data_IF_127975759489
#
_entry.id   IF_127975759489
#
_cell.length_a   1.000
_cell.length_b   1.000
_cell.length_c   1.000
_cell.angle_alpha   90.00
_cell.angle_beta   90.00
_cell.angle_gamma   90.00
#
_symmetry.space_group_name_H-M   'P 1'
#
loop_
_entity.id
_entity.type
_entity.pdbx_description
1 polymer ?
#
# COMPACT_ATOMS: atom_id res chain seq x y z
N UNK A 1 24.30 4.42 -27.22
CA UNK A 1 23.12 3.74 -26.13
C UNK A 1 22.16 2.53 -26.28
N UNK A 2 22.25 1.85 -26.63
CA UNK A 2 21.25 0.45 -27.00
C UNK A 2 20.35 0.62 -26.06
N UNK A 3 19.15 0.97 -27.33
CA UNK A 3 17.51 0.84 -27.12
C UNK A 3 17.95 -0.21 -27.27
N UNK A 4 18.00 -1.31 -26.14
CA UNK A 4 17.29 -2.64 -26.51
C UNK A 4 15.78 -3.29 -25.86
N UNK A 5 15.44 -3.71 -27.31
CA UNK A 5 13.81 -3.92 -26.81
C UNK A 5 13.31 -4.79 -25.69
N UNK A 6 12.15 -4.26 -25.29
CA UNK A 6 12.10 -4.42 -23.83
C UNK A 6 11.87 -6.15 -23.83
N UNK A 7 12.93 -6.74 -23.09
CA UNK A 7 13.19 -8.48 -23.26
C UNK A 7 11.73 -8.29 -22.53
N UNK A 8 11.15 -9.64 -22.80
CA UNK A 8 9.14 -10.69 -22.21
C UNK A 8 10.27 -10.41 -20.61
N UNK A 9 10.84 -10.49 -20.01
CA UNK A 9 11.30 -10.32 -18.74
C UNK A 9 11.07 -9.24 -18.34
N UNK A 10 11.64 -8.09 -18.84
CA UNK A 10 11.18 -6.44 -18.33
C UNK A 10 9.50 -6.41 -18.73
N UNK A 11 9.62 -6.68 -19.60
CA UNK A 11 7.77 -6.71 -19.43
C UNK A 11 6.96 -6.82 -18.59
N UNK A 12 7.33 -8.17 -18.27
CA UNK A 12 6.87 -9.08 -17.48
C UNK A 12 6.81 -8.23 -16.01
N UNK A 13 7.99 -7.95 -15.43
CA UNK A 13 8.46 -7.58 -14.52
C UNK A 13 8.08 -6.34 -14.28
N UNK A 14 7.55 -5.25 -15.72
CA UNK A 14 6.94 -3.65 -15.40
C UNK A 14 5.29 -4.38 -15.21
N UNK A 15 4.58 -5.20 -15.69
CA UNK A 15 3.49 -5.76 -15.27
C UNK A 15 3.42 -5.74 -13.63
N UNK A 16 3.93 -6.79 -13.03
CA UNK A 16 4.40 -7.18 -11.70
C UNK A 16 4.27 -6.08 -10.77
N UNK A 17 5.25 -5.13 -10.93
CA UNK A 17 5.46 -3.38 -10.43
C UNK A 17 4.17 -2.68 -10.74
N UNK A 18 3.59 -2.93 -11.59
CA UNK A 18 1.94 -2.60 -11.62
C UNK A 18 0.95 -2.98 -10.84
N UNK A 19 1.01 -3.94 -10.09
CA UNK A 19 0.25 -4.68 -9.88
C UNK A 19 -0.62 -5.97 -10.28
N UNK A 20 -0.24 -6.37 -11.42
CA UNK A 20 -0.82 -7.01 -12.02
C UNK A 20 -0.35 -8.66 -11.29
N UNK A 21 -1.62 -9.31 -11.72
CA UNK A 21 -1.12 -10.91 -11.29
C UNK A 21 -0.45 -11.62 -11.78
N UNK A 22 0.16 -12.60 -11.37
CA UNK A 22 1.29 -13.21 -12.35
C UNK A 22 0.90 -13.86 -13.49
N UNK A 23 -0.34 -14.19 -13.54
CA UNK A 23 -0.86 -14.87 -14.93
C UNK A 23 -1.03 -13.65 -15.80
N UNK A 24 -1.65 -12.44 -15.46
CA UNK A 24 -1.97 -11.18 -16.41
C UNK A 24 -1.08 -10.35 -16.88
N UNK A 25 0.15 -11.07 -15.96
CA UNK A 25 1.66 -10.13 -16.44
C UNK A 25 2.15 -11.24 -17.43
N UNK A 26 1.99 -12.61 -17.29
CA UNK A 26 2.71 -13.38 -18.65
C UNK A 26 2.11 -13.25 -19.38
N UNK A 27 0.60 -13.37 -19.67
CA UNK A 27 0.15 -12.71 -20.88
C UNK A 27 0.34 -11.15 -21.77
N UNK A 28 0.60 -9.96 -20.29
CA UNK A 28 0.96 -8.84 -21.19
C UNK A 28 2.07 -8.61 -21.73
N UNK A 29 2.91 -9.48 -20.66
CA UNK A 29 4.31 -10.09 -21.38
C UNK A 29 4.41 -10.52 -22.96
N UNK A 30 3.55 -11.42 -23.34
CA UNK A 30 3.68 -11.70 -24.58
C UNK A 30 4.09 -13.71 -24.65
N UNK A 31 4.00 -13.98 -23.40
CA UNK A 31 4.61 -15.74 -23.01
C UNK A 31 3.07 -15.97 -23.17
N UNK A 32 3.52 -17.56 -24.21
CA UNK A 32 2.44 -18.53 -24.30
C UNK A 32 2.50 -19.45 -23.00
N UNK A 33 0.73 -20.01 -23.10
CA UNK A 33 0.79 -21.26 -21.64
C UNK A 33 0.21 -21.20 -20.06
N UNK A 34 0.53 -22.07 -19.81
CA UNK A 34 -0.22 -22.05 -18.34
C UNK A 34 0.20 -21.18 -17.00
N UNK A 35 -0.74 -20.84 -16.05
CA UNK A 35 -0.53 -19.94 -14.82
C UNK A 35 1.14 -20.70 -14.17
N UNK A 36 0.94 -21.88 -13.99
CA UNK A 36 1.96 -22.48 -13.19
C UNK A 36 3.26 -21.70 -13.40
N UNK A 37 3.93 -21.33 -14.38
CA UNK A 37 4.99 -21.14 -15.11
C UNK A 37 5.02 -19.75 -15.05
N UNK A 38 4.29 -19.09 -14.63
CA UNK A 38 4.06 -17.53 -14.55
C UNK A 38 4.03 -17.45 -12.66
N UNK A 39 3.61 -18.05 -11.78
CA UNK A 39 4.10 -18.40 -10.88
C UNK A 39 5.96 -18.14 -10.16
N UNK A 40 5.80 -19.49 -11.20
CA UNK A 40 7.70 -20.00 -10.72
C UNK A 40 8.06 -18.88 -10.96
N UNK A 41 7.83 -18.15 -12.25
CA UNK A 41 8.58 -16.52 -12.76
C UNK A 41 8.99 -15.77 -12.14
N UNK A 42 7.66 -15.21 -11.39
CA UNK A 42 7.28 -14.53 -9.95
C UNK A 42 8.16 -14.59 -8.81
N UNK A 43 8.49 -15.87 -8.85
CA UNK A 43 8.97 -16.73 -7.32
C UNK A 43 11.10 -16.54 -7.98
N UNK A 44 11.27 -16.24 -9.11
CA UNK A 44 13.05 -15.69 -9.43
C UNK A 44 13.02 -14.78 -8.65
N UNK A 45 14.27 -14.89 -8.23
CA UNK A 45 14.93 -13.79 -7.12
C UNK A 45 15.49 -12.92 -7.81
N UNK A 46 15.40 -12.82 -9.39
CA UNK A 46 15.96 -11.76 -10.68
C UNK A 46 14.33 -10.79 -10.68
N UNK A 47 13.38 -11.47 -11.11
CA UNK A 47 12.26 -10.80 -11.23
C UNK A 47 11.97 -10.13 -10.52
N UNK A 48 11.99 -10.78 -8.82
CA UNK A 48 11.99 -10.18 -7.80
C UNK A 48 13.07 -9.13 -7.41
N UNK A 49 13.94 -8.72 -7.72
CA UNK A 49 15.09 -7.80 -7.50
C UNK A 49 14.66 -6.27 -8.50
N UNK A 50 14.63 -7.10 -9.36
CA UNK A 50 13.88 -6.21 -10.99
C UNK A 50 12.75 -5.37 -10.04
N UNK A 51 11.56 -5.88 -10.23
CA UNK A 51 10.15 -5.78 -9.21
C UNK A 51 10.41 -4.66 -8.56
N UNK A 52 11.37 -4.80 -7.65
CA UNK A 52 11.68 -4.07 -6.32
C UNK A 52 12.20 -2.90 -7.03
N UNK A 53 13.68 -2.68 -7.70
CA UNK A 53 14.14 -2.03 -8.59
C UNK A 53 13.37 -0.82 -8.70
N UNK A 54 11.81 -1.23 -9.94
CA UNK A 54 10.99 -0.61 -10.24
C UNK A 54 10.14 0.06 -9.54
N UNK A 55 10.37 -0.76 -8.55
CA UNK A 55 9.64 0.12 -7.44
C UNK A 55 9.68 1.78 -6.76
N UNK A 56 11.34 0.98 -6.37
CA UNK A 56 12.28 2.90 -5.57
C UNK A 56 12.14 3.21 -6.85
N UNK A 57 12.42 3.47 -8.47
CA UNK A 57 12.18 4.09 -9.01
C UNK A 57 11.06 5.13 -9.26
N UNK A 58 9.96 4.26 -9.67
CA UNK A 58 8.16 4.91 -9.21
C UNK A 58 8.44 5.70 -8.35
N UNK A 59 8.75 5.44 -6.82
CA UNK A 59 8.74 6.02 -5.77
C UNK A 59 9.63 7.00 -5.53
N UNK A 60 10.67 7.35 -6.32
CA UNK A 60 11.72 8.12 -6.02
C UNK A 60 11.17 9.48 -7.55
N UNK A 61 10.40 9.02 -8.50
CA UNK A 61 9.92 9.94 -9.34
C UNK A 61 8.44 10.60 -8.62
N UNK A 62 7.85 9.75 -8.26
CA UNK A 62 6.54 9.99 -7.85
C UNK A 62 7.18 10.91 -6.15
N UNK A 63 8.11 11.23 -5.30
CA UNK A 63 8.82 12.06 -4.46
C UNK A 63 8.84 13.14 -5.24
N UNK A 64 9.28 13.32 -6.26
CA UNK A 64 9.68 14.51 -7.67
C UNK A 64 8.44 15.17 -7.22
N UNK A 65 7.46 14.42 -7.73
CA UNK A 65 5.99 15.37 -7.76
C UNK A 65 5.41 16.03 -6.20
N UNK A 66 5.37 15.04 -4.98
CA UNK A 66 4.97 16.13 -3.35
C UNK A 66 5.27 17.53 -3.35
N UNK A 67 6.79 18.40 -3.91
CA UNK A 67 6.63 19.53 -3.74
C UNK A 67 5.74 19.96 -4.61
N UNK A 68 5.69 20.25 -5.83
CA UNK A 68 4.71 20.14 -6.99
C UNK A 68 3.51 20.51 -6.30
N UNK A 69 2.65 19.27 -6.33
CA UNK A 69 1.37 19.09 -5.27
C UNK A 69 1.81 20.28 -3.82
N UNK A 70 2.25 20.26 -3.34
CA UNK A 70 2.59 21.10 -2.30
C UNK A 70 2.11 22.22 -2.66
N UNK A 71 2.75 22.72 -3.71
CA UNK A 71 3.16 24.16 -4.20
C UNK A 71 1.76 24.86 -4.70
N UNK A 72 1.18 23.72 -5.45
CA UNK A 72 -0.17 23.50 -6.24
C UNK A 72 -1.64 24.03 -5.15
N UNK A 73 -1.23 23.06 -3.93
CA UNK A 73 -2.26 23.48 -2.78
C UNK A 73 -1.77 24.82 -2.11
N UNK A 74 -0.73 24.99 -2.00
CA UNK A 74 -0.36 26.70 -1.14
C UNK A 74 -1.47 27.70 -1.79
N UNK A 75 -0.59 27.62 -3.43
CA UNK A 75 -1.63 28.62 -4.52
C UNK A 75 -3.16 28.53 -4.89
N UNK A 76 -3.48 27.26 -4.72
CA UNK A 76 -5.18 26.96 -3.77
C UNK A 76 -5.79 28.02 -3.01
N UNK A 77 -4.67 27.68 -1.94
CA UNK A 77 -5.32 28.46 -0.74
C UNK A 77 -5.30 30.01 -1.03
N UNK A 78 -4.29 30.80 -1.86
CA UNK A 78 -3.98 32.28 -2.16
C UNK A 78 -5.09 32.46 -2.97
N UNK A 79 -5.15 32.09 -4.55
CA UNK A 79 -5.90 31.98 -5.22
C UNK A 79 -8.09 32.54 -4.77
N UNK A 80 -8.33 31.26 -3.62
CA UNK A 80 -9.16 31.59 -2.51
C UNK A 80 -9.40 32.63 -1.91
N UNK A 81 -8.53 33.34 -1.32
CA UNK A 81 -8.67 34.40 -0.76
C UNK A 81 -8.87 35.37 -1.76
N UNK A 82 -8.27 35.90 -3.13
CA UNK A 82 -9.27 36.68 -3.92
C UNK A 82 -10.11 36.89 -4.04
N UNK A 83 -11.68 36.35 -3.19
CA UNK A 83 -13.06 36.03 -3.43
C UNK A 83 -13.82 36.40 -4.88
N UNK A 84 -12.94 35.69 -5.74
CA UNK A 84 -13.15 36.34 -7.37
C UNK A 84 -13.77 35.18 -8.17
N UNK A 85 -14.99 35.59 -9.58
CA UNK A 85 -14.66 33.83 -10.21
C UNK A 85 -13.72 33.73 -10.66
N UNK A 86 -12.56 34.19 -11.05
CA UNK A 86 -11.06 34.34 -11.46
C UNK A 86 -10.47 33.28 -10.74
N UNK A 87 -10.11 33.84 -9.11
CA UNK A 87 -9.66 33.27 -8.37
C UNK A 87 -10.23 31.63 -8.11
N UNK A 88 -11.51 31.38 -7.70
CA UNK A 88 -12.20 30.39 -7.83
C UNK A 88 -11.93 29.19 -8.92
N UNK A 89 -12.06 29.89 -10.28
CA UNK A 89 -11.51 28.77 -11.31
C UNK A 89 -10.15 28.49 -11.35
N UNK A 90 -8.96 29.27 -11.23
CA UNK A 90 -7.99 29.27 -10.75
C UNK A 90 -7.77 27.98 -9.92
N UNK A 91 -8.32 28.58 -8.60
CA UNK A 91 -8.38 27.22 -7.78
C UNK A 91 -8.88 25.84 -7.83
N UNK A 92 -10.44 25.76 -8.48
CA UNK A 92 -10.81 24.23 -9.00
C UNK A 92 -9.66 23.74 -9.83
N UNK A 93 -9.25 24.19 -11.03
CA UNK A 93 -8.21 23.74 -11.86
C UNK A 93 -6.82 23.30 -11.15
N UNK A 94 -6.58 23.95 -10.43
CA UNK A 94 -5.40 23.38 -9.41
C UNK A 94 -5.63 22.31 -8.53
N UNK A 95 -6.55 21.82 -8.05
CA UNK A 95 -6.79 21.37 -7.46
C UNK A 95 -7.49 19.76 -8.07
N UNK A 96 -7.90 20.18 -9.15
CA UNK A 96 -8.60 19.14 -10.29
C UNK A 96 -6.52 18.11 -10.52
N UNK A 97 -5.40 19.49 -11.27
CA UNK A 97 -4.22 18.80 -11.25
C UNK A 97 -3.70 17.71 -10.14
N UNK A 98 -3.80 18.81 -9.28
CA UNK A 98 -3.35 17.75 -7.96
C UNK A 98 -3.43 16.92 -7.49
N UNK A 99 -5.24 16.66 -7.72
CA UNK A 99 -6.01 15.47 -7.66
C UNK A 99 -5.28 14.34 -8.63
N UNK A 100 -5.29 14.87 -9.88
CA UNK A 100 -4.72 13.86 -10.98
C UNK A 100 -3.06 13.62 -10.63
N UNK A 101 -2.35 14.44 -10.69
CA UNK A 101 -1.09 14.04 -9.68
C UNK A 101 -0.68 13.22 -8.66
N UNK A 102 -2.31 13.35 -7.73
CA UNK A 102 -1.97 12.46 -6.58
C UNK A 102 -2.23 11.11 -7.06
N UNK A 103 -3.14 10.93 -8.03
CA UNK A 103 -3.22 9.35 -8.27
C UNK A 103 -2.07 9.18 -9.45
N UNK A 104 -0.80 9.35 -9.53
CA UNK A 104 0.54 9.19 -9.98
C UNK A 104 0.92 8.17 -9.34
N UNK A 105 0.80 8.95 -7.63
CA UNK A 105 1.47 8.67 -6.86
C UNK A 105 1.55 7.00 -6.50
N UNK A 106 2.70 6.28 -6.06
CA UNK A 106 2.74 4.46 -5.79
C UNK A 106 1.46 4.63 -4.28
N UNK A 107 0.52 3.67 -4.50
CA UNK A 107 -0.33 3.54 -3.48
C UNK A 107 0.60 3.19 -1.79
N UNK A 108 0.25 3.69 -0.80
CA UNK A 108 1.08 2.91 0.23
C UNK A 108 0.82 1.38 0.38
N UNK A 109 2.21 0.82 0.74
CA UNK A 109 2.17 -0.82 1.05
C UNK A 109 0.68 -1.04 1.65
N UNK A 110 0.43 -1.93 1.16
CA UNK A 110 -0.35 -2.74 1.97
C UNK A 110 0.26 -2.61 3.59
N UNK A 111 -0.43 -1.86 4.39
CA UNK A 111 -0.05 -1.69 5.90
C UNK A 111 -0.79 -3.29 6.55
N UNK A 112 -0.30 -4.40 6.73
CA UNK A 112 -1.01 -5.61 7.26
C UNK A 112 -2.10 -4.67 8.20
N UNK A 113 -2.97 -5.79 8.21
CA UNK A 113 -4.55 -5.06 8.98
C UNK A 113 -3.80 -5.54 10.84
N UNK A 114 -4.22 -4.56 11.63
CA UNK A 114 -3.52 -4.30 12.77
C UNK A 114 -3.58 -6.22 13.07
N UNK A 115 -2.36 -6.61 14.06
CA UNK A 115 -2.13 -8.17 14.54
C UNK A 115 -3.16 -8.31 14.92
N UNK A 116 -4.13 -9.81 14.33
CA UNK A 116 -5.22 -10.16 14.89
C UNK A 116 -5.65 -10.04 16.40
N UNK A 117 -6.34 -8.90 16.66
CA UNK A 117 -6.19 -8.39 18.32
C UNK A 117 -6.22 -9.91 18.85
N UNK A 118 -5.51 -10.18 19.96
CA UNK A 118 -5.36 -11.28 20.54
C UNK A 118 -6.11 -11.91 21.31
N UNK A 119 -6.93 -12.56 21.03
CA UNK A 119 -8.14 -13.33 21.80
C UNK A 119 -7.32 -13.35 23.38
N UNK A 120 -8.13 -12.84 24.03
CA UNK A 120 -7.35 -12.70 25.67
C UNK A 120 -7.79 -14.48 25.84
N UNK A 121 -7.52 -15.23 27.13
CA UNK A 121 -7.42 -16.58 27.24
C UNK A 121 -8.69 -16.13 28.66
N UNK A 122 -9.57 -17.49 28.51
CA UNK A 122 -11.06 -17.10 29.74
C UNK A 122 -10.71 -16.57 30.92
N UNK A 123 -9.01 -16.90 31.32
CA UNK A 123 -8.74 -16.10 32.73
C UNK A 123 -7.96 -14.81 32.52
N UNK A 124 -7.60 -14.47 31.44
CA UNK A 124 -7.18 -13.02 31.26
C UNK A 124 -8.81 -12.04 30.64
N UNK A 125 -9.94 -12.45 30.23
CA UNK A 125 -10.65 -11.79 30.08
C UNK A 125 -11.27 -11.24 31.61
N UNK A 126 -11.86 -13.11 32.48
CA UNK A 126 -12.31 -13.01 33.92
C UNK A 126 -11.46 -11.92 34.63
N UNK A 127 -9.85 -12.07 34.35
CA UNK A 127 -9.11 -10.52 35.34
C UNK A 127 -9.29 -9.34 34.67
N UNK A 128 -9.53 -9.31 33.71
CA UNK A 128 -9.78 -7.67 32.83
C UNK A 128 -11.61 -6.98 33.03
N UNK A 129 -12.16 -8.05 33.21
CA UNK A 129 -14.09 -7.72 32.80
C UNK A 129 -15.03 -8.45 33.42
N UNK A 130 -14.18 -9.19 35.06
CA UNK A 130 -15.39 -9.71 35.72
C UNK A 130 -15.75 -8.94 36.79
N UNK A 131 -17.48 -8.99 36.78
CA UNK A 131 -17.72 -7.98 38.17
C UNK A 131 -17.22 -7.90 39.28
N UNK A 132 -16.88 -7.76 40.37
CA UNK A 132 -16.68 -7.44 41.72
C UNK A 132 -16.84 -8.81 42.68
N UNK A 133 -16.98 -9.69 42.50
CA UNK A 133 -17.68 -10.71 42.86
C UNK A 133 -17.47 -12.52 42.41
N UNK A 134 -17.02 -12.44 41.29
CA UNK A 134 -16.73 -13.33 40.48
C UNK A 134 -14.89 -14.70 40.82
N UNK A 135 -14.06 -13.72 41.66
CA UNK A 135 -12.99 -14.51 42.01
C UNK A 135 -13.39 -15.93 42.64
N UNK A 136 -13.12 -16.86 42.08
CA UNK A 136 -13.39 -17.82 42.67
C UNK A 136 -12.64 -17.83 44.26
N UNK A 137 -13.63 -18.47 45.65
CA UNK A 137 -12.45 -18.26 47.07
C UNK A 137 -11.65 -19.85 46.38
N UNK A 138 -10.59 -19.65 47.20
CA UNK A 138 -9.16 -20.11 47.40
C UNK A 138 -10.12 -21.47 48.26
N UNK A 139 -10.29 -22.64 48.22
CA UNK A 139 -10.26 -23.47 48.88
C UNK A 139 -10.06 -23.41 50.28
N UNK A 140 -10.19 -23.26 51.54
CA UNK A 140 -9.49 -23.03 52.46
C UNK A 140 -8.32 -24.62 53.03
N UNK A 141 -7.19 -24.47 53.64
CA UNK A 141 -6.26 -25.49 53.82
C UNK A 141 -7.43 -26.20 54.45
N UNK A 142 -7.73 -27.45 54.31
CA UNK A 142 -8.00 -28.59 55.21
C UNK A 142 -7.04 -28.62 56.57
N UNK A 143 -7.39 -28.25 57.75
CA UNK A 143 -7.10 -28.50 58.89
C UNK A 143 -7.03 -30.32 58.88
N UNK A 144 -6.00 -31.10 59.10
CA UNK A 144 -5.79 -32.45 59.39
C UNK A 144 -6.02 -32.38 60.58
N UNK A 145 -6.60 -33.59 61.29
CA UNK A 145 -6.32 -34.13 62.89
C UNK A 145 -4.84 -34.72 62.88
#
# INVERSE_FOLDING_TARGET
MATMGKSRNEAFAQALAGGASPGRAWAEAGYVGHGHRARRRAADPAVKRRVAEIGREKTLAAKDLMPVIEEMMRLVKEASKLDTAAGLTAARGLLAEAARLKGLLPEPPWAPEEPPRRRLTTEEWVAKYAPPGTRRAEPAPSAGN
#
